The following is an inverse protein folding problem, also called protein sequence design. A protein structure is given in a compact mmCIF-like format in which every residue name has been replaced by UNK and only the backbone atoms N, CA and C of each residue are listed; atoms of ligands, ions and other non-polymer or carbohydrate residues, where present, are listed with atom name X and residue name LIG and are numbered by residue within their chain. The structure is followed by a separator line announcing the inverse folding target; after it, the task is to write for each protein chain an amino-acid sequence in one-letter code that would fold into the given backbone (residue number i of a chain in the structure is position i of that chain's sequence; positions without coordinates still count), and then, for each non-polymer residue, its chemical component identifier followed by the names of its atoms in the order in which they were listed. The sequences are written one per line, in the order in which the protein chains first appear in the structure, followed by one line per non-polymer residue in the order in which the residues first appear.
data_IF_128771758035
#
_entry.id   IF_128771758035
#
_cell.length_a   1.000
_cell.length_b   1.000
_cell.length_c   1.000
_cell.angle_alpha   90.00
_cell.angle_beta   90.00
_cell.angle_gamma   90.00
#
_symmetry.space_group_name_H-M   'P 1'
#
loop_
_entity.id
_entity.type
_entity.pdbx_description
1 polymer ?
#
# COMPACT_ATOMS: atom_id res chain seq x y z
N UNK A 1 5.97 50.90 38.32
CA UNK A 1 5.22 50.18 38.37
C UNK A 1 4.81 50.17 36.75
N UNK A 2 5.05 50.99 36.12
CA UNK A 2 4.66 50.73 34.34
C UNK A 2 5.61 49.99 33.45
N UNK A 3 6.84 49.59 33.98
CA UNK A 3 8.09 48.65 33.24
C UNK A 3 7.07 46.99 33.21
N UNK A 4 6.61 46.92 34.41
CA UNK A 4 5.91 45.65 34.94
C UNK A 4 4.48 44.89 33.66
N UNK A 5 3.75 45.96 33.37
CA UNK A 5 2.89 46.25 32.14
C UNK A 5 3.42 45.65 30.87
N UNK A 6 4.07 46.26 30.57
CA UNK A 6 4.91 46.11 29.38
C UNK A 6 5.29 44.78 28.91
N UNK A 7 5.84 44.30 30.40
CA UNK A 7 6.39 42.77 30.29
C UNK A 7 5.44 41.69 30.33
N UNK A 8 4.21 41.94 30.93
CA UNK A 8 3.50 41.14 31.17
C UNK A 8 2.31 41.20 29.37
N UNK A 9 2.51 42.23 28.95
CA UNK A 9 1.99 42.96 27.74
C UNK A 9 2.64 41.68 26.37
N UNK A 10 4.07 41.63 26.61
CA UNK A 10 5.13 41.24 25.43
C UNK A 10 4.97 39.19 25.73
N UNK A 11 4.02 39.31 26.81
CA UNK A 11 4.46 37.76 27.10
C UNK A 11 3.04 36.79 26.59
N UNK A 12 1.74 37.92 26.55
CA UNK A 12 0.51 37.62 26.00
C UNK A 12 0.81 37.38 24.89
N UNK A 13 1.19 38.46 23.74
CA UNK A 13 1.30 38.47 22.46
C UNK A 13 2.03 37.32 21.76
N UNK A 14 3.14 36.87 22.82
CA UNK A 14 3.94 35.73 22.10
C UNK A 14 3.49 34.44 22.27
N UNK A 15 2.49 34.43 23.14
CA UNK A 15 1.61 33.00 23.62
C UNK A 15 0.35 32.81 22.92
N UNK A 16 0.02 34.14 22.40
CA UNK A 16 -1.50 34.10 21.45
C UNK A 16 -0.62 33.99 19.55
N UNK A 17 0.82 34.02 19.65
CA UNK A 17 1.15 33.22 18.69
C UNK A 17 1.15 31.72 18.93
N UNK A 18 0.26 31.48 19.20
CA UNK A 18 -0.19 29.65 19.11
C UNK A 18 0.76 29.38 17.80
N UNK A 19 2.01 29.17 17.66
CA UNK A 19 2.22 27.76 16.21
C UNK A 19 1.14 26.87 15.91
N UNK A 20 0.28 27.78 15.07
CA UNK A 20 -0.67 26.13 13.98
C UNK A 20 0.36 25.94 13.77
N UNK A 21 0.32 24.74 13.97
CA UNK A 21 1.12 23.40 13.82
C UNK A 21 0.72 23.12 12.69
N UNK A 22 0.70 23.71 11.30
CA UNK A 22 0.49 23.56 10.13
C UNK A 22 0.50 22.12 10.02
N UNK A 23 0.41 20.86 10.26
CA UNK A 23 0.44 19.46 9.87
C UNK A 23 0.18 19.44 8.31
N UNK A 24 1.59 19.68 7.82
CA UNK A 24 1.66 19.65 6.34
C UNK A 24 1.45 17.72 6.43
N UNK A 25 0.38 17.14 6.48
CA UNK A 25 0.33 16.03 6.25
C UNK A 25 0.86 15.64 4.63
N UNK A 26 2.16 15.22 4.61
CA UNK A 26 2.04 14.71 3.43
C UNK A 26 2.41 13.91 3.01
N UNK A 27 0.75 13.56 2.03
CA UNK A 27 0.34 12.56 1.84
C UNK A 27 1.11 11.56 1.34
N UNK A 28 1.24 10.02 1.94
CA UNK A 28 1.47 8.86 1.57
C UNK A 28 1.36 9.33 0.28
N UNK A 29 2.64 8.72 -0.76
CA UNK A 29 1.99 8.49 -2.32
C UNK A 29 1.64 6.93 -2.53
N UNK A 30 1.03 6.82 -3.56
CA UNK A 30 0.57 5.49 -4.05
C UNK A 30 1.45 5.25 -4.73
N UNK A 31 1.79 4.02 -4.11
CA UNK A 31 3.14 2.67 -4.64
C UNK A 31 2.73 1.79 -5.63
N UNK A 32 3.72 1.38 -6.03
CA UNK A 32 3.38 0.16 -7.63
C UNK A 32 4.46 -0.49 -7.25
N UNK A 33 4.27 -1.75 -6.78
CA UNK A 33 5.24 -3.08 -7.26
C UNK A 33 5.32 -3.74 -7.95
N UNK A 34 6.18 -4.53 -9.09
CA UNK A 34 5.97 -5.24 -9.98
C UNK A 34 7.06 -6.38 -9.95
N UNK A 35 5.95 -7.55 -9.73
CA UNK A 35 6.84 -8.82 -9.76
C UNK A 35 6.89 -9.65 -11.52
N UNK A 36 7.87 -10.08 -12.17
CA UNK A 36 8.25 -10.84 -12.96
C UNK A 36 8.41 -12.34 -12.23
N UNK A 37 7.13 -13.10 -12.91
CA UNK A 37 6.86 -14.44 -11.77
C UNK A 37 7.46 -15.83 -13.17
N UNK A 38 8.09 -16.95 -12.24
CA UNK A 38 8.08 -17.75 -13.67
C UNK A 38 7.42 -19.11 -12.72
N UNK A 39 6.66 -19.78 -14.05
CA UNK A 39 6.37 -20.81 -13.48
C UNK A 39 6.77 -21.76 -11.99
N UNK A 40 7.92 -21.70 -12.12
CA UNK A 40 8.52 -22.77 -11.21
C UNK A 40 8.73 -22.00 -9.88
N UNK A 41 7.36 -21.31 -9.27
CA UNK A 41 8.35 -19.76 -8.09
C UNK A 41 6.61 -20.17 -7.66
N UNK A 42 5.69 -21.27 -8.51
CA UNK A 42 3.83 -21.55 -7.59
C UNK A 42 4.15 -23.34 -7.51
N UNK A 43 3.49 -22.73 -6.02
CA UNK A 43 3.49 -24.21 -5.52
C UNK A 43 2.30 -24.93 -5.22
N UNK A 44 2.40 -26.24 -5.73
CA UNK A 44 0.89 -27.01 -5.31
C UNK A 44 0.52 -27.15 -4.06
N UNK A 45 -0.32 -26.64 -3.85
CA UNK A 45 -0.96 -27.15 -2.16
C UNK A 45 -2.73 -27.10 -2.31
N UNK A 46 -3.24 -28.50 -1.41
CA UNK A 46 -4.46 -28.86 -1.79
C UNK A 46 -4.94 -28.67 -2.95
N UNK A 47 -4.86 -29.33 -3.93
CA UNK A 47 -5.35 -28.96 -5.55
C UNK A 47 -4.85 -27.45 -6.04
N UNK A 48 -4.69 -26.47 -5.74
CA UNK A 48 -4.41 -25.24 -5.99
C UNK A 48 -2.85 -24.46 -6.59
N UNK A 49 -2.28 -24.06 -7.15
CA UNK A 49 -1.10 -23.66 -7.46
C UNK A 49 -1.34 -21.90 -6.27
N UNK A 50 -0.45 -21.95 -5.40
CA UNK A 50 0.08 -20.40 -4.59
C UNK A 50 1.38 -20.04 -5.46
N UNK A 51 0.81 -18.40 -5.30
CA UNK A 51 2.27 -18.07 -5.27
C UNK A 51 2.57 -17.02 -3.92
N UNK A 52 3.14 -16.71 -3.50
CA UNK A 52 3.49 -15.87 -2.50
C UNK A 52 4.82 -15.18 -2.90
N UNK A 53 3.74 -13.84 -2.51
CA UNK A 53 4.54 -12.12 -2.97
C UNK A 53 5.16 -11.61 -1.55
N UNK A 54 6.88 -11.83 -1.01
CA UNK A 54 6.26 -10.69 -0.05
C UNK A 54 6.56 -9.14 -0.57
N UNK A 55 6.29 -8.43 0.45
CA UNK A 55 5.97 -7.14 -0.07
C UNK A 55 6.13 -6.90 1.20
N UNK A 56 7.46 -5.82 1.93
CA UNK A 56 7.35 -5.92 3.14
C UNK A 56 7.14 -4.46 3.10
N UNK A 57 6.79 -3.46 2.25
CA UNK A 57 6.07 -2.37 2.19
C UNK A 57 4.60 -2.67 2.75
N UNK A 58 3.91 -3.61 3.09
CA UNK A 58 2.37 -3.69 3.30
C UNK A 58 2.34 -3.95 5.02
N UNK A 59 2.77 -2.81 5.48
CA UNK A 59 2.11 -2.50 6.78
C UNK A 59 1.00 -2.88 7.35
N UNK A 60 0.59 -2.84 8.54
CA UNK A 60 -0.72 -2.33 8.81
C UNK A 60 -1.67 -1.60 8.61
N UNK A 61 -1.20 -0.61 8.31
CA UNK A 61 -2.12 0.64 7.92
C UNK A 61 -2.35 0.38 6.50
N UNK A 62 -1.35 -0.15 5.36
CA UNK A 62 -1.96 -0.68 4.25
C UNK A 62 -2.71 -1.65 4.07
N UNK A 63 -2.87 -2.62 5.04
CA UNK A 63 -3.79 -3.60 5.28
C UNK A 63 -5.39 -3.77 5.89
N UNK A 64 -4.94 -3.15 7.17
CA UNK A 64 -6.36 -2.52 8.09
C UNK A 64 -7.23 -1.35 7.50
N UNK A 65 -6.58 -0.10 6.38
CA UNK A 65 -6.91 0.90 6.09
C UNK A 65 -7.07 1.64 5.06
N UNK A 66 -6.07 1.06 4.06
CA UNK A 66 -6.09 1.39 2.59
C UNK A 66 -5.95 0.22 1.77
N UNK A 67 -5.88 0.70 0.09
CA UNK A 67 -6.34 -0.32 -0.59
C UNK A 67 -5.21 -1.02 -0.97
N UNK A 68 -5.41 -2.33 -0.98
CA UNK A 68 -4.33 -3.29 -2.33
C UNK A 68 -4.77 -3.55 -3.13
N UNK A 69 -4.72 -3.29 -4.24
CA UNK A 69 -4.93 -3.70 -5.78
C UNK A 69 -3.79 -4.40 -6.13
N UNK A 70 -4.52 -5.88 -6.56
CA UNK A 70 -3.40 -6.90 -7.59
C UNK A 70 -3.91 -6.89 -9.10
N UNK A 71 -2.89 -6.80 -9.66
CA UNK A 71 -3.23 -7.13 -11.50
C UNK A 71 -2.31 -7.97 -11.51
N UNK A 72 -2.41 -8.86 -12.86
CA UNK A 72 -2.00 -9.54 -13.97
C UNK A 72 -1.79 -9.19 -15.36
N UNK A 73 -0.60 -9.32 -15.80
CA UNK A 73 -0.26 -9.20 -16.79
C UNK A 73 -0.75 -10.22 -17.65
N UNK A 74 -1.56 -9.43 -19.49
CA UNK A 74 -1.31 -10.92 -20.05
C UNK A 74 0.26 -11.63 -20.64
N UNK A 75 -0.03 -13.10 -21.29
CA UNK A 75 1.46 -12.48 -22.05
C UNK A 75 2.16 -11.80 -22.75
N UNK A 76 3.61 -10.99 -22.34
CA UNK A 76 4.12 -10.26 -23.46
C UNK A 76 3.58 -8.48 -22.80
N UNK A 77 2.84 -8.97 -21.46
CA UNK A 77 2.38 -7.48 -20.93
C UNK A 77 1.93 -6.46 -21.34
N UNK A 78 1.00 -6.54 -22.27
CA UNK A 78 0.22 -6.07 -22.98
C UNK A 78 -1.08 -4.89 -22.79
N UNK A 79 -1.64 -6.11 -21.51
CA UNK A 79 -2.70 -5.42 -20.90
C UNK A 79 -2.54 -5.75 -19.52
N UNK A 80 -3.02 -5.28 -18.24
CA UNK A 80 -3.45 -6.01 -17.13
C UNK A 80 -4.47 -5.94 -16.18
N UNK A 81 -5.10 -7.29 -15.92
CA UNK A 81 -6.47 -7.86 -15.14
C UNK A 81 -6.20 -7.48 -13.73
N UNK A 82 -7.37 -6.41 -13.53
CA UNK A 82 -7.49 -7.07 -12.04
C UNK A 82 -8.08 -7.99 -11.53
N UNK A 83 -7.09 -8.73 -10.66
CA UNK A 83 -7.76 -9.57 -9.72
C UNK A 83 -8.49 -9.67 -8.79
N UNK A 84 -10.00 -10.42 -8.35
CA UNK A 84 -10.01 -11.84 -9.26
C UNK A 84 -9.80 -11.85 -10.35
N UNK A 85 -9.46 -12.44 -11.18
CA UNK A 85 -9.92 -12.55 -13.08
C UNK A 85 -9.53 -13.82 -13.40
N UNK A 86 -10.60 -14.44 -14.17
CA UNK A 86 -10.18 -16.06 -15.07
C UNK A 86 -10.19 -17.04 -13.59
N UNK A 87 -9.46 -17.94 -13.49
CA UNK A 87 -9.08 -18.81 -12.68
C UNK A 87 -7.80 -18.40 -11.41
N UNK A 88 -7.66 -17.06 -11.49
CA UNK A 88 -6.67 -16.25 -10.38
C UNK A 88 -7.74 -15.92 -9.26
N UNK A 89 -7.36 -16.00 -7.65
CA UNK A 89 -7.75 -14.90 -6.60
C UNK A 89 -6.53 -14.70 -6.03
N UNK A 90 -6.59 -13.50 -5.05
CA UNK A 90 -5.83 -13.52 -4.44
C UNK A 90 -6.44 -13.37 -2.68
N UNK A 91 -5.42 -12.86 -1.93
CA UNK A 91 -5.44 -12.91 -0.30
C UNK A 91 -4.49 -11.98 0.04
N UNK A 92 -4.92 -10.45 0.92
CA UNK A 92 -3.57 -10.15 1.27
C UNK A 92 -3.58 -10.77 2.71
N UNK A 93 -1.96 -10.01 3.21
CA UNK A 93 -1.62 -10.30 4.68
C UNK A 93 -0.82 -9.22 4.98
N UNK A 94 -0.29 -8.99 6.39
CA UNK A 94 0.55 -7.86 6.63
C UNK A 94 2.12 -8.70 5.97
N UNK A 95 2.89 -7.65 5.23
CA UNK A 95 4.23 -8.44 4.49
C UNK A 95 3.87 -8.76 3.28
N UNK A 96 2.90 -8.86 2.60
CA UNK A 96 2.43 -9.18 1.76
C UNK A 96 0.96 -9.75 0.74
N UNK A 97 1.53 -10.66 -0.03
CA UNK A 97 0.32 -10.91 -0.99
C UNK A 97 0.68 -12.59 -1.25
N UNK A 98 -0.73 -13.45 -1.41
CA UNK A 98 -0.83 -14.79 -1.89
C UNK A 98 -1.81 -14.77 -3.02
N UNK A 99 -1.48 -15.23 -4.48
CA UNK A 99 -2.44 -15.56 -5.25
C UNK A 99 -2.29 -16.88 -5.08
N UNK A 100 -3.97 -17.30 -5.88
CA UNK A 100 -4.06 -18.93 -5.94
C UNK A 100 -4.36 -18.84 -7.68
N UNK A 101 -4.63 -19.93 -8.02
CA UNK A 101 -5.27 -20.03 -9.21
C UNK A 101 -5.49 -22.13 -9.41
N UNK A 102 -6.03 -22.43 -10.08
CA UNK A 102 -6.58 -23.74 -10.26
C UNK A 102 -5.20 -24.20 -11.44
N UNK A 103 -4.84 -23.31 -12.15
CA UNK A 103 -4.04 -24.36 -13.17
C UNK A 103 -2.48 -23.45 -13.28
N UNK A 104 -1.71 -24.54 -13.17
CA UNK A 104 -0.50 -23.90 -13.42
C UNK A 104 0.55 -22.64 -14.81
N UNK A 105 0.73 -21.69 -14.44
CA UNK A 105 1.10 -21.11 -15.57
C UNK A 105 2.09 -21.47 -16.77
N UNK A 106 2.32 -21.38 -18.16
CA UNK A 106 2.77 -21.86 -18.81
C UNK A 106 4.02 -21.36 -19.36
N UNK A 107 4.11 -20.08 -18.47
CA UNK A 107 5.08 -18.68 -19.26
C UNK A 107 4.58 -18.09 -18.22
N UNK A 108 6.30 -17.31 -18.13
CA UNK A 108 6.65 -16.19 -16.76
C UNK A 108 5.13 -15.00 -17.05
N UNK A 109 5.20 -14.50 -16.19
CA UNK A 109 3.50 -13.78 -15.80
C UNK A 109 4.20 -12.34 -15.26
N UNK A 110 3.40 -11.06 -15.01
CA UNK A 110 3.73 -10.25 -14.72
C UNK A 110 2.45 -9.46 -13.88
N UNK A 111 3.07 -9.44 -12.46
CA UNK A 111 2.13 -9.52 -11.35
C UNK A 111 2.24 -7.82 -10.64
N UNK A 112 1.08 -7.18 -10.56
CA UNK A 112 1.54 -5.83 -10.29
C UNK A 112 0.80 -5.56 -8.77
N UNK A 113 0.98 -5.24 -7.76
CA UNK A 113 0.59 -4.67 -6.48
C UNK A 113 0.69 -3.39 -6.42
N UNK A 114 -0.42 -2.94 -6.07
CA UNK A 114 -0.84 -0.97 -5.90
C UNK A 114 -1.29 -0.93 -4.36
N UNK A 115 -0.22 -0.08 -3.80
CA UNK A 115 -0.69 0.12 -2.29
C UNK A 115 -1.23 1.46 -2.54
N UNK A 116 -2.65 1.65 -2.56
CA UNK A 116 -3.44 3.31 -2.68
C UNK A 116 -3.91 4.04 -1.26
N UNK A 117 -3.04 4.79 -0.97
CA UNK A 117 -2.58 5.14 0.48
C UNK A 117 -3.91 6.26 0.53
N UNK A 118 -4.77 6.00 1.57
CA UNK A 118 -5.74 6.68 2.22
C UNK A 118 -5.68 8.23 3.10
N UNK A 119 -6.12 9.19 2.43
CA UNK A 119 -6.24 10.50 2.91
C UNK A 119 -7.08 10.88 4.31
N UNK A 120 -7.89 9.97 4.89
CA UNK A 120 -8.83 9.83 5.60
C UNK A 120 -8.64 8.78 6.44
N UNK A 121 -7.95 7.63 6.99
CA UNK A 121 -7.90 6.74 7.97
C UNK A 121 -8.99 7.58 9.21
N UNK A 122 -10.17 6.88 9.13
CA UNK A 122 -11.38 7.22 10.82
C UNK A 122 -11.28 6.20 11.64
#
# INVERSE_FOLDING_TARGET
MKKLTILMLCIATLGLVSCKKETIVQNAPNRTIVFDVNPNRWVLENGKYYLDLRIDEVDDINFYDEGILVYTATPNYNSYYQLPYGDMDYETYIGGVTISRSTLPTTPMRIKVVLVAAENVT
#
